data_IF_342661166758
#
_entry.id   IF_342661166758
#
_cell.length_a   1.000
_cell.length_b   1.000
_cell.length_c   1.000
_cell.angle_alpha   90.00
_cell.angle_beta   90.00
_cell.angle_gamma   90.00
#
_symmetry.space_group_name_H-M   'P 1'
#
loop_
_entity.id
_entity.type
_entity.pdbx_description
1 polymer ?
#
# COMPACT_ATOMS: atom_id res chain seq x y z
N UNK A 1 -10.54 47.90 -27.99
CA UNK A 1 -9.34 48.49 -27.86
C UNK A 1 -9.22 48.26 -26.36
N UNK A 2 -7.82 47.96 -26.15
CA UNK A 2 -7.27 48.22 -24.78
C UNK A 2 -7.70 47.31 -23.84
N UNK A 3 -7.39 45.77 -23.22
CA UNK A 3 -6.20 45.84 -22.20
C UNK A 3 -6.26 45.77 -20.71
N UNK A 4 -6.57 44.65 -20.21
CA UNK A 4 -6.20 43.86 -18.82
C UNK A 4 -7.28 43.00 -18.34
N UNK A 5 -6.78 42.15 -17.85
CA UNK A 5 -5.70 40.86 -17.03
C UNK A 5 -5.62 39.57 -16.99
N UNK A 6 -5.53 38.72 -17.59
CA UNK A 6 -4.38 37.99 -17.51
C UNK A 6 -4.68 37.28 -15.45
N UNK A 7 -4.10 36.03 -15.27
CA UNK A 7 -3.98 35.19 -13.93
C UNK A 7 -5.40 35.27 -12.96
N UNK A 8 -5.47 33.99 -12.59
CA UNK A 8 -4.53 32.33 -11.87
C UNK A 8 -5.47 31.38 -12.09
N UNK A 9 -5.38 30.18 -12.69
CA UNK A 9 -5.09 29.60 -12.52
C UNK A 9 -5.25 28.59 -11.08
N UNK A 10 -6.47 27.79 -10.76
CA UNK A 10 -6.03 25.86 -10.20
C UNK A 10 -6.28 26.91 -8.52
N UNK A 11 -7.37 26.41 -7.69
CA UNK A 11 -6.69 25.70 -6.36
C UNK A 11 -8.13 24.70 -6.65
N UNK A 12 -7.84 23.18 -7.04
CA UNK A 12 -8.00 22.38 -7.06
C UNK A 12 -6.87 21.85 -5.97
N UNK A 13 -7.21 21.69 -4.13
CA UNK A 13 -6.41 20.73 -3.72
C UNK A 13 -6.98 19.71 -3.42
N UNK A 14 -6.08 18.44 -3.21
CA UNK A 14 -6.74 17.39 -3.21
C UNK A 14 -6.99 16.38 -1.62
N UNK A 15 -7.33 15.06 -1.49
CA UNK A 15 -7.04 13.90 -1.37
C UNK A 15 -6.47 14.02 -0.40
N UNK A 16 -6.72 13.54 0.96
CA UNK A 16 -6.32 12.45 2.20
C UNK A 16 -7.15 12.52 2.71
N UNK A 17 -7.85 10.97 3.39
CA UNK A 17 -7.23 10.39 3.94
C UNK A 17 -6.30 10.39 5.24
N UNK A 18 -6.97 11.67 5.94
CA UNK A 18 -6.97 11.64 7.72
C UNK A 18 -7.23 10.52 8.69
N UNK A 19 -6.49 9.24 8.17
CA UNK A 19 -6.91 8.66 9.39
C UNK A 19 -5.13 7.36 10.34
N UNK A 20 -4.17 8.19 10.04
CA UNK A 20 -2.88 7.57 10.33
C UNK A 20 -1.34 8.58 10.77
N UNK A 21 -2.07 9.30 10.68
CA UNK A 21 -0.97 11.17 11.36
C UNK A 21 -1.09 11.86 11.96
N UNK A 22 -2.28 11.64 12.67
CA UNK A 22 -2.31 12.37 13.96
C UNK A 22 -1.80 12.88 15.48
N UNK A 23 -0.91 11.43 15.41
CA UNK A 23 0.83 11.09 16.14
C UNK A 23 1.56 11.76 16.09
N UNK A 24 1.93 12.02 14.56
CA UNK A 24 3.64 12.65 13.96
C UNK A 24 2.93 14.28 14.08
N UNK A 25 1.98 14.42 13.66
CA UNK A 25 1.77 15.91 13.51
C UNK A 25 1.88 16.51 15.15
N UNK A 26 1.16 15.68 16.37
CA UNK A 26 0.94 16.29 17.40
C UNK A 26 2.96 16.51 17.72
N UNK A 27 3.42 15.34 17.64
CA UNK A 27 5.07 15.31 18.41
C UNK A 27 5.50 16.28 17.23
N UNK A 28 5.39 16.47 16.11
CA UNK A 28 6.12 17.72 15.15
C UNK A 28 5.78 19.18 16.12
N UNK A 29 4.28 19.39 16.33
CA UNK A 29 4.12 20.36 17.43
C UNK A 29 4.56 20.62 18.63
N UNK A 30 5.04 19.51 18.90
CA UNK A 30 5.48 19.50 20.12
C UNK A 30 6.94 20.08 20.50
N UNK A 31 7.63 19.37 19.26
CA UNK A 31 9.28 20.07 18.94
C UNK A 31 9.17 21.58 18.53
N UNK A 32 8.49 22.35 17.72
CA UNK A 32 8.29 23.22 17.76
C UNK A 32 8.11 24.32 18.34
N UNK A 33 7.69 23.87 19.60
CA UNK A 33 6.59 24.52 20.66
C UNK A 33 7.97 24.63 21.86
N UNK A 34 8.69 23.18 22.17
CA UNK A 34 9.75 23.22 22.63
C UNK A 34 11.16 24.39 22.44
N UNK A 35 11.22 24.36 20.71
CA UNK A 35 12.70 24.99 20.87
C UNK A 35 12.24 25.99 19.76
N UNK A 36 11.97 26.87 20.12
CA UNK A 36 11.05 28.34 20.00
C UNK A 36 12.12 29.62 18.99
N UNK A 37 13.30 29.33 19.53
CA UNK A 37 14.70 30.10 19.89
C UNK A 37 15.76 29.48 18.71
N UNK A 38 15.81 27.86 19.05
CA UNK A 38 16.22 27.25 18.46
C UNK A 38 16.22 26.73 17.21
N UNK A 39 16.27 26.94 16.29
CA UNK A 39 16.23 26.84 14.88
C UNK A 39 16.93 24.95 14.41
N UNK A 40 18.09 24.97 14.66
CA UNK A 40 19.11 23.70 14.58
C UNK A 40 18.42 22.43 15.67
N UNK A 41 18.53 23.10 16.53
CA UNK A 41 17.43 21.31 17.47
C UNK A 41 16.04 21.51 17.11
N UNK A 42 15.58 22.42 16.95
CA UNK A 42 13.94 22.30 16.07
C UNK A 42 14.08 21.14 14.85
N UNK A 43 15.29 21.69 14.12
CA UNK A 43 15.16 20.88 12.93
C UNK A 43 15.47 18.98 13.05
N UNK A 44 16.54 18.96 14.13
CA UNK A 44 16.98 18.00 15.05
C UNK A 44 15.82 17.14 15.37
N UNK A 45 15.14 18.07 16.49
CA UNK A 45 14.02 17.22 16.75
C UNK A 45 13.21 16.58 15.44
N UNK A 46 12.64 17.54 14.82
CA UNK A 46 11.82 17.00 13.61
C UNK A 46 11.99 16.06 12.84
N UNK A 47 13.52 16.01 12.39
CA UNK A 47 14.20 15.08 11.92
C UNK A 47 14.36 13.53 12.88
N UNK A 48 14.16 13.77 13.95
CA UNK A 48 13.95 12.08 14.72
C UNK A 48 12.89 11.82 15.09
N UNK A 49 11.64 12.57 14.87
CA UNK A 49 10.34 12.48 15.62
C UNK A 49 10.01 11.31 13.60
N UNK A 50 10.70 12.23 12.44
CA UNK A 50 10.71 11.56 10.49
C UNK A 50 10.87 9.89 10.95
N UNK A 51 12.64 9.87 11.13
CA UNK A 51 13.00 8.99 11.18
C UNK A 51 12.42 8.10 12.55
N UNK A 52 11.90 7.97 13.09
CA UNK A 52 11.46 6.83 14.32
C UNK A 52 10.11 6.21 13.35
N UNK A 53 9.28 7.31 12.45
CA UNK A 53 8.03 6.87 11.56
C UNK A 53 8.57 5.96 10.66
N UNK A 54 10.02 5.93 10.03
CA UNK A 54 10.32 4.90 9.04
C UNK A 54 11.20 3.54 9.42
N UNK A 55 11.46 3.42 10.46
CA UNK A 55 12.33 2.48 11.43
C UNK A 55 11.77 0.88 11.63
N UNK A 56 10.37 0.98 10.97
CA UNK A 56 9.75 -0.44 11.47
C UNK A 56 9.73 -1.21 10.33
N UNK A 57 10.83 -1.22 8.96
CA UNK A 57 10.64 -2.39 8.50
C UNK A 57 12.28 -2.19 7.80
N UNK A 58 13.33 -2.30 8.79
CA UNK A 58 14.47 -3.13 8.03
C UNK A 58 15.91 -3.77 8.94
N UNK A 59 15.17 -4.59 9.43
CA UNK A 59 15.81 -5.69 9.78
C UNK A 59 14.64 -7.22 9.82
N UNK A 60 15.02 -7.76 8.71
CA UNK A 60 16.13 -9.25 8.58
C UNK A 60 15.38 -9.79 7.29
N UNK A 61 16.22 -10.53 6.80
CA UNK A 61 16.18 -10.96 5.27
C UNK A 61 16.50 -10.44 4.15
N UNK A 62 17.64 -10.25 3.59
CA UNK A 62 18.69 -10.85 2.20
C UNK A 62 20.34 -11.08 2.95
N UNK A 63 20.21 -12.10 2.41
CA UNK A 63 21.00 -13.34 2.17
C UNK A 63 21.03 -14.50 2.10
N UNK A 64 20.02 -14.94 1.19
CA UNK A 64 19.93 -16.38 0.92
C UNK A 64 19.93 -16.54 -0.90
N UNK A 65 20.96 -17.06 -1.20
CA UNK A 65 20.74 -17.64 -2.72
C UNK A 65 21.82 -16.95 -3.97
N UNK A 66 23.13 -16.45 -4.10
CA UNK A 66 23.92 -16.75 -5.16
C UNK A 66 25.21 -18.26 -4.65
N UNK A 67 25.68 -19.05 -5.18
CA UNK A 67 25.35 -19.68 -6.58
C UNK A 67 26.21 -21.12 -6.18
N UNK A 68 25.43 -22.15 -6.51
CA UNK A 68 25.88 -23.36 -6.80
C UNK A 68 26.74 -23.48 -7.88
N UNK A 69 27.86 -24.25 -7.67
CA UNK A 69 28.86 -24.83 -8.80
C UNK A 69 29.84 -24.00 -9.31
N UNK A 70 31.25 -24.49 -8.63
CA UNK A 70 32.44 -24.80 -9.13
C UNK A 70 33.54 -23.76 -8.55
N UNK A 71 34.22 -23.80 -7.55
CA UNK A 71 35.51 -24.14 -7.37
C UNK A 71 36.23 -24.88 -6.05
N UNK A 72 36.59 -26.16 -6.73
CA UNK A 72 37.77 -27.21 -6.01
C UNK A 72 39.46 -26.31 -5.41
N UNK A 73 39.48 -27.35 -3.91
CA UNK A 73 40.47 -26.63 -3.80
C UNK A 73 40.43 -25.33 -2.77
N UNK A 74 40.89 -24.97 -0.86
CA UNK A 74 41.93 -26.42 -0.46
C UNK A 74 41.77 -25.55 0.81
N UNK A 75 41.52 -25.96 2.24
CA UNK A 75 42.52 -26.95 3.04
C UNK A 75 42.78 -25.81 4.83
N UNK A 76 42.05 -26.64 5.72
CA UNK A 76 42.61 -26.51 7.20
C UNK A 76 41.80 -25.02 8.18
N UNK A 77 41.02 -25.93 9.02
CA UNK A 77 41.54 -26.19 10.37
C UNK A 77 41.96 -24.94 11.07
N UNK A 78 41.94 -24.23 12.40
CA UNK A 78 41.49 -24.96 13.56
C UNK A 78 40.48 -23.88 14.58
N UNK A 79 40.12 -24.58 15.92
CA UNK A 79 39.96 -24.22 16.77
C UNK A 79 39.14 -22.79 17.22
N UNK A 80 37.76 -22.97 17.53
CA UNK A 80 36.88 -23.40 18.91
C UNK A 80 37.23 -22.13 19.64
N UNK A 81 36.22 -21.20 20.34
CA UNK A 81 35.98 -21.15 21.50
C UNK A 81 34.32 -20.22 21.82
N UNK A 82 33.69 -20.76 22.04
CA UNK A 82 32.14 -20.52 23.08
C UNK A 82 31.86 -19.39 22.81
N UNK A 83 30.47 -19.00 22.17
CA UNK A 83 29.18 -18.37 23.32
C UNK A 83 28.00 -19.47 23.48
N UNK A 84 28.23 -19.28 24.83
CA UNK A 84 26.81 -19.43 25.35
C UNK A 84 25.71 -18.79 25.79
N UNK A 85 24.57 -19.35 25.41
CA UNK A 85 22.85 -18.88 26.19
C UNK A 85 22.87 -17.44 26.34
N UNK A 86 21.31 -17.01 25.92
CA UNK A 86 19.76 -17.93 26.67
C UNK A 86 18.98 -16.82 26.22
N UNK A 87 17.67 -17.24 25.87
CA UNK A 87 16.34 -16.47 26.32
C UNK A 87 16.22 -15.27 25.94
N UNK A 88 15.15 -14.96 25.42
CA UNK A 88 13.90 -14.98 25.73
C UNK A 88 13.02 -13.40 24.93
N UNK A 89 11.96 -13.95 24.31
CA UNK A 89 10.97 -12.61 24.94
C UNK A 89 10.59 -11.94 24.23
N UNK A 90 9.96 -11.36 22.82
CA UNK A 90 8.41 -10.49 23.33
C UNK A 90 8.35 -9.34 23.80
N UNK A 91 7.75 -8.25 23.09
CA UNK A 91 6.46 -7.79 22.81
C UNK A 91 6.33 -6.43 21.94
N UNK A 92 4.95 -6.87 20.88
CA UNK A 92 4.33 -5.85 20.35
C UNK A 92 4.40 -4.46 20.13
N UNK A 93 3.71 -3.29 19.38
CA UNK A 93 2.69 -3.09 19.30
C UNK A 93 2.53 -2.60 17.93
N UNK A 94 1.52 -3.31 16.75
CA UNK A 94 0.68 -3.17 15.95
C UNK A 94 0.20 -1.62 16.22
N UNK A 95 -0.29 -1.26 14.82
CA UNK A 95 -0.67 -0.87 13.81
C UNK A 95 -2.40 -1.74 13.76
N UNK A 96 -3.03 -0.44 13.47
CA UNK A 96 -4.25 -0.06 13.76
C UNK A 96 -4.89 -0.04 12.26
N UNK A 97 -5.39 -0.73 10.92
CA UNK A 97 -6.04 -1.31 10.05
C UNK A 97 -6.88 -2.25 9.89
N UNK A 98 -7.74 -2.34 10.62
CA UNK A 98 -8.74 -3.24 10.87
C UNK A 98 -9.20 -4.13 9.48
N UNK A 99 -8.30 -5.02 9.37
CA UNK A 99 -8.42 -6.19 8.78
C UNK A 99 -9.94 -7.15 9.65
N UNK A 100 -10.68 -7.14 8.99
CA UNK A 100 -12.23 -8.39 8.98
C UNK A 100 -11.98 -9.47 8.12
N UNK A 101 -11.37 -10.22 9.16
CA UNK A 101 -11.28 -11.51 8.87
C UNK A 101 -12.39 -11.90 9.73
N UNK A 102 -13.69 -11.93 9.12
CA UNK A 102 -14.95 -12.91 10.04
C UNK A 102 -15.35 -13.69 9.09
N UNK A 103 -14.55 -15.17 8.91
CA UNK A 103 -14.83 -16.13 8.69
C UNK A 103 -16.45 -16.77 8.84
N UNK A 104 -17.61 -15.88 8.55
CA UNK A 104 -18.72 -16.65 8.79
C UNK A 104 -19.18 -17.48 7.53
N UNK A 105 -19.02 -18.89 7.65
CA UNK A 105 -19.94 -19.81 6.37
C UNK A 105 -21.03 -19.62 6.43
N UNK A 106 -22.09 -18.43 6.04
CA UNK A 106 -22.96 -18.67 5.74
C UNK A 106 -23.12 -18.47 3.92
N UNK A 107 -23.66 -19.45 3.32
CA UNK A 107 -23.98 -19.17 2.07
C UNK A 107 -24.94 -18.39 1.41
N UNK A 108 -24.51 -17.33 1.66
CA UNK A 108 -25.47 -15.96 1.22
C UNK A 108 -25.03 -15.94 -0.37
N UNK A 109 -26.20 -16.21 -0.56
CA UNK A 109 -26.39 -16.23 -2.75
C UNK A 109 -25.84 -14.71 -3.30
N UNK A 110 -24.43 -14.89 -3.38
CA UNK A 110 -24.16 -13.39 -3.86
C UNK A 110 -25.01 -12.45 -5.01
N UNK A 111 -25.92 -11.61 -4.54
CA UNK A 111 -26.68 -11.14 -5.66
C UNK A 111 -26.00 -9.94 -6.25
N UNK A 112 -25.74 -10.93 -8.06
CA UNK A 112 -25.04 -10.43 -9.03
C UNK A 112 -25.61 -9.00 -8.96
N UNK A 113 -25.06 -7.66 -8.86
CA UNK A 113 -25.97 -6.90 -9.16
C UNK A 113 -24.89 -6.01 -10.59
N UNK A 114 -25.34 -5.25 -11.31
CA UNK A 114 -24.75 -4.06 -12.77
C UNK A 114 -23.98 -3.09 -11.90
N UNK A 115 -22.79 -3.07 -12.16
CA UNK A 115 -21.71 -2.22 -11.02
C UNK A 115 -21.04 -1.71 -12.28
N UNK A 116 -20.47 0.17 -11.79
CA UNK A 116 -19.86 0.87 -13.14
C UNK A 116 -18.40 0.57 -12.91
N UNK A 117 -17.91 0.71 -13.36
CA UNK A 117 -16.35 -0.13 -13.70
C UNK A 117 -15.19 1.14 -13.22
N UNK A 118 -15.62 2.31 -13.53
CA UNK A 118 -14.97 3.79 -13.66
C UNK A 118 -15.32 4.17 -12.32
N UNK A 119 -16.34 3.69 -11.54
CA UNK A 119 -16.85 4.58 -10.09
C UNK A 119 -16.87 3.70 -9.06
N UNK A 120 -17.22 2.72 -9.29
CA UNK A 120 -17.14 1.63 -7.87
C UNK A 120 -15.71 1.23 -7.04
N UNK A 121 -15.71 0.84 -5.85
CA UNK A 121 -14.36 0.87 -5.25
C UNK A 121 -14.28 -0.84 -5.27
N UNK A 122 -12.70 -0.93 -5.01
CA UNK A 122 -12.28 -2.31 -5.15
C UNK A 122 -13.12 -3.45 -4.90
N UNK A 123 -13.84 -3.19 -2.93
CA UNK A 123 -15.06 -4.08 -2.79
C UNK A 123 -15.67 -4.29 -3.46
N UNK A 124 -16.69 -3.20 -3.69
CA UNK A 124 -17.82 -3.31 -4.40
C UNK A 124 -17.79 -3.99 -5.57
N UNK A 125 -16.78 -4.14 -6.33
CA UNK A 125 -16.68 -4.75 -7.98
C UNK A 125 -16.25 -5.98 -7.40
N UNK A 126 -14.94 -6.29 -6.25
CA UNK A 126 -14.91 -7.95 -5.91
C UNK A 126 -16.57 -8.52 -5.28
N UNK A 127 -16.98 -7.69 -4.79
CA UNK A 127 -18.87 -7.81 -4.13
C UNK A 127 -19.92 -7.97 -5.04
N UNK A 128 -19.90 -7.55 -6.49
CA UNK A 128 -20.86 -7.84 -7.48
C UNK A 128 -20.47 -8.00 -8.64
N UNK A 129 -18.81 -8.84 -9.01
CA UNK A 129 -18.73 -9.16 -10.28
C UNK A 129 -18.36 -10.83 -9.43
N UNK A 130 -18.94 -11.72 -10.99
CA UNK A 130 -18.20 -13.25 -10.85
C UNK A 130 -17.18 -13.14 -11.43
N UNK A 131 -16.50 -13.84 -10.58
CA UNK A 131 -14.92 -14.16 -10.82
C UNK A 131 -13.90 -13.10 -10.60
N UNK A 132 -14.83 -11.87 -9.85
CA UNK A 132 -13.36 -10.98 -9.05
C UNK A 132 -13.51 -11.03 -7.73
N UNK A 133 -11.85 -11.18 -7.36
CA UNK A 133 -11.64 -11.02 -6.17
C UNK A 133 -10.63 -9.53 -5.65
N UNK A 134 -10.79 -9.42 -4.56
CA UNK A 134 -9.62 -8.31 -4.31
C UNK A 134 -8.64 -8.03 -4.83
N UNK A 135 -7.63 -8.97 -5.23
CA UNK A 135 -6.60 -8.74 -6.12
C UNK A 135 -7.06 -8.18 -7.34
N UNK A 136 -7.74 -8.74 -8.08
CA UNK A 136 -8.59 -8.49 -9.32
C UNK A 136 -9.30 -6.85 -9.28
N UNK A 137 -9.58 -6.70 -7.96
CA UNK A 137 -10.37 -5.37 -8.07
C UNK A 137 -9.66 -4.20 -7.55
N UNK A 138 -8.43 -4.57 -7.22
CA UNK A 138 -7.70 -3.85 -7.17
C UNK A 138 -6.77 -3.07 -8.60
N UNK A 139 -6.52 -4.79 -9.04
CA UNK A 139 -5.74 -4.23 -10.70
C UNK A 139 -6.41 -3.17 -11.09
N UNK A 140 -7.83 -3.04 -10.94
CA UNK A 140 -9.09 -2.84 -11.53
C UNK A 140 -9.24 -0.97 -11.53
N UNK A 141 -8.90 -1.05 -10.17
CA UNK A 141 -9.16 0.59 -9.68
C UNK A 141 -7.62 0.92 -10.16
N UNK A 142 -6.25 0.76 -9.74
CA UNK A 142 -5.14 0.97 -10.28
C UNK A 142 -4.54 1.48 -11.68
N UNK A 143 -5.31 0.32 -12.29
CA UNK A 143 -5.57 0.37 -14.40
C UNK A 143 -6.38 1.95 -14.36
N UNK A 144 -7.70 2.01 -13.88
CA UNK A 144 -8.13 3.52 -14.03
C UNK A 144 -7.51 4.36 -13.97
N UNK A 145 -6.70 4.59 -12.71
CA UNK A 145 -6.00 5.83 -12.26
C UNK A 145 -4.89 5.50 -13.34
N UNK A 146 -3.94 4.91 -14.14
CA UNK A 146 -3.06 5.13 -14.63
C UNK A 146 -3.28 5.58 -16.37
N UNK A 147 -4.51 4.44 -17.00
CA UNK A 147 -4.51 4.67 -18.25
C UNK A 147 -6.18 5.28 -18.17
N UNK A 148 -7.08 5.66 -17.25
CA UNK A 148 -7.96 7.04 -17.36
C UNK A 148 -9.27 5.79 -17.62
N UNK A 149 -10.53 6.61 -17.53
CA UNK A 149 -11.85 5.50 -17.49
C UNK A 149 -11.74 4.33 -18.78
N UNK A 150 -12.44 3.06 -18.21
CA UNK A 150 -12.50 2.19 -19.28
C UNK A 150 -14.07 2.65 -19.95
N UNK A 151 -13.64 2.53 -21.39
CA UNK A 151 -14.77 2.57 -22.60
C UNK A 151 -15.58 0.93 -23.04
N UNK A 152 -15.19 -0.05 -22.91
CA UNK A 152 -15.20 -0.83 -23.29
C UNK A 152 -15.29 -2.03 -22.35
N UNK A 153 -15.61 -3.22 -22.39
CA UNK A 153 -15.49 -4.36 -21.63
C UNK A 153 -14.34 -5.13 -22.21
N UNK A 154 -13.94 -5.06 -23.51
CA UNK A 154 -12.58 -5.54 -24.29
C UNK A 154 -11.25 -4.65 -23.29
N UNK A 155 -11.10 -3.42 -23.34
CA UNK A 155 -10.21 -2.69 -22.24
C UNK A 155 -10.13 -3.20 -21.03
N UNK A 156 -11.27 -4.16 -19.99
CA UNK A 156 -10.80 -4.93 -18.89
C UNK A 156 -10.12 -6.00 -18.83
N UNK A 157 -9.52 -6.38 -20.24
CA UNK A 157 -8.74 -7.73 -20.46
C UNK A 157 -7.06 -6.80 -20.33
N UNK A 158 -7.31 -5.69 -20.43
CA UNK A 158 -5.83 -4.88 -20.94
C UNK A 158 -5.52 -4.88 -18.72
N UNK A 159 -6.22 -5.23 -18.12
CA UNK A 159 -5.62 -5.24 -16.39
C UNK A 159 -5.21 -6.56 -16.29
N UNK A 160 -3.97 -6.63 -15.43
CA UNK A 160 -3.36 -7.59 -15.40
C UNK A 160 -4.50 -8.75 -14.13
N UNK A 161 -4.43 -9.54 -14.55
CA UNK A 161 -4.78 -10.87 -14.27
C UNK A 161 -6.95 -11.03 -14.76
N UNK A 162 -6.82 -10.49 -15.48
CA UNK A 162 -8.31 -10.39 -16.00
C UNK A 162 -7.96 -10.83 -17.42
N UNK A 163 -8.46 -12.14 -17.20
CA UNK A 163 -8.70 -12.92 -18.94
C UNK A 163 -9.70 -12.60 -19.63
N UNK A 164 -9.85 -13.02 -21.22
CA UNK A 164 -11.12 -12.67 -21.82
C UNK A 164 -12.35 -13.88 -21.14
N UNK A 165 -12.24 -14.96 -20.44
CA UNK A 165 -13.22 -15.72 -19.80
C UNK A 165 -13.44 -14.96 -18.63
N UNK A 166 -12.66 -14.51 -17.61
CA UNK A 166 -13.76 -13.73 -16.70
C UNK A 166 -13.90 -12.46 -17.00
N UNK A 167 -13.57 -12.14 -18.18
CA UNK A 167 -14.52 -10.57 -18.98
C UNK A 167 -15.90 -11.14 -19.36
N UNK A 168 -16.07 -12.17 -19.85
CA UNK A 168 -16.91 -12.86 -20.53
C UNK A 168 -18.28 -12.89 -19.71
N UNK A 169 -17.90 -13.82 -18.70
CA UNK A 169 -18.67 -14.11 -17.54
C UNK A 169 -19.26 -13.00 -16.83
N UNK A 170 -18.64 -11.75 -16.78
CA UNK A 170 -18.84 -10.47 -15.89
C UNK A 170 -19.56 -9.59 -16.90
N UNK A 171 -19.47 -9.72 -18.24
CA UNK A 171 -20.22 -8.61 -19.11
C UNK A 171 -21.46 -8.21 -18.89
N UNK A 172 -22.38 -9.33 -18.76
CA UNK A 172 -23.48 -8.90 -18.39
C UNK A 172 -23.78 -7.56 -16.94
N UNK A 173 -23.03 -7.91 -15.81
CA UNK A 173 -22.59 -6.92 -15.05
C UNK A 173 -22.08 -5.82 -15.09
N UNK A 174 -21.75 -5.40 -16.02
CA UNK A 174 -20.26 -4.28 -16.42
C UNK A 174 -21.77 -2.91 -17.02
N UNK A 175 -21.17 -1.90 -16.45
CA UNK A 175 -21.71 -0.18 -16.41
C UNK A 175 -20.62 -0.01 -16.77
N UNK A 176 -19.88 1.42 -17.60
CA UNK A 176 -19.29 2.38 -17.68
C UNK A 176 -19.77 3.14 -17.60
#
# INVERSE_FOLDING_TARGET
MFKKVLLTLAFILPFASQAATTDTTKLIKQCETKYKADKQKKMDCIAKVKKSASKSTKKEVEKAKKTSSTKVADVKKDAKKDVKATSSKLDSKKADVKKSSTKTNTAVKKQLKAVNVNTASASDLAASLPGIGETKAKAIVDYRKKHGKFKSAKDLEKVTGLGEKSVSSMKKYLKF
#
